data_IF_410544503752
#
_entry.id   IF_410544503752
#
_cell.length_a   1.000
_cell.length_b   1.000
_cell.length_c   1.000
_cell.angle_alpha   90.00
_cell.angle_beta   90.00
_cell.angle_gamma   90.00
#
_symmetry.space_group_name_H-M   'P 1'
#
loop_
_entity.id
_entity.type
_entity.pdbx_description
1 polymer ?
#
# COMPACT_ATOMS: atom_id res chain seq x y z
N UNK A 1 -40.73 18.90 -35.39
CA UNK A 1 -39.10 18.25 -35.31
C UNK A 1 -39.57 16.94 -34.05
N UNK A 2 -39.22 15.73 -34.27
CA UNK A 2 -39.47 14.49 -33.42
C UNK A 2 -38.46 14.59 -32.43
N UNK A 3 -38.73 14.29 -31.29
CA UNK A 3 -38.39 14.68 -30.32
C UNK A 3 -36.77 13.51 -30.38
N UNK A 4 -35.96 14.83 -29.93
CA UNK A 4 -34.49 13.70 -30.13
C UNK A 4 -34.71 11.91 -29.02
N UNK A 5 -34.12 11.34 -29.48
CA UNK A 5 -33.50 10.10 -28.79
C UNK A 5 -33.21 10.32 -27.29
N UNK A 6 -34.19 10.40 -26.14
CA UNK A 6 -33.45 10.36 -24.67
C UNK A 6 -32.39 9.67 -25.03
N UNK A 7 -31.47 10.26 -24.50
CA UNK A 7 -29.88 9.70 -24.35
C UNK A 7 -30.17 8.10 -23.69
N UNK A 8 -29.49 7.21 -24.18
CA UNK A 8 -30.34 5.40 -23.07
C UNK A 8 -29.66 6.24 -21.47
N UNK A 9 -30.30 5.71 -21.09
CA UNK A 9 -29.81 5.73 -19.21
C UNK A 9 -29.28 4.68 -19.14
N UNK A 10 -28.32 3.94 -19.87
CA UNK A 10 -27.28 2.80 -19.64
C UNK A 10 -25.86 3.20 -18.95
N UNK A 11 -25.68 2.60 -17.61
CA UNK A 11 -24.45 2.56 -16.82
C UNK A 11 -23.85 1.69 -17.31
N UNK A 12 -22.66 1.80 -18.22
CA UNK A 12 -21.32 0.31 -18.41
C UNK A 12 -21.19 0.22 -17.16
N UNK A 13 -20.75 -0.73 -16.40
CA UNK A 13 -19.52 -0.87 -15.72
C UNK A 13 -18.65 -2.35 -16.27
N UNK A 14 -17.54 -2.02 -16.43
CA UNK A 14 -16.55 -2.77 -17.07
C UNK A 14 -16.08 -3.59 -15.33
N UNK A 15 -16.08 -4.98 -15.44
CA UNK A 15 -15.54 -5.65 -14.57
C UNK A 15 -14.33 -6.02 -14.67
N UNK A 16 -13.30 -5.45 -14.18
CA UNK A 16 -11.91 -6.16 -14.15
C UNK A 16 -11.58 -7.76 -13.30
N UNK A 17 -12.94 -8.14 -12.99
CA UNK A 17 -12.36 -10.11 -12.33
C UNK A 17 -12.27 -9.47 -10.49
N UNK A 18 -12.93 -8.55 -10.18
CA UNK A 18 -12.68 -8.26 -8.83
C UNK A 18 -14.05 -8.71 -8.47
N UNK A 19 -14.09 -9.23 -6.91
CA UNK A 19 -15.21 -9.67 -6.16
C UNK A 19 -16.34 -8.87 -5.37
N UNK A 20 -15.52 -7.67 -5.60
CA UNK A 20 -16.32 -6.21 -5.10
C UNK A 20 -16.95 -5.38 -6.60
N UNK A 21 -16.79 -5.70 -7.64
CA UNK A 21 -17.64 -5.78 -8.64
C UNK A 21 -19.14 -5.29 -8.35
N UNK A 22 -19.93 -6.81 -7.89
CA UNK A 22 -21.08 -6.78 -7.24
C UNK A 22 -21.86 -5.39 -6.65
N UNK A 23 -20.88 -5.61 -5.40
CA UNK A 23 -20.83 -4.69 -4.25
C UNK A 23 -21.03 -2.94 -5.10
N UNK A 24 -20.46 -2.35 -6.25
CA UNK A 24 -20.50 -1.75 -7.20
C UNK A 24 -21.53 -1.51 -7.99
N UNK A 25 -22.12 -2.94 -8.51
CA UNK A 25 -23.46 -3.03 -9.16
C UNK A 25 -24.94 -2.66 -8.70
N UNK A 26 -24.75 -2.93 -6.84
CA UNK A 26 -25.70 -3.48 -6.13
C UNK A 26 -25.58 -1.70 -5.81
N UNK A 27 -24.85 -1.02 -5.43
CA UNK A 27 -24.65 0.82 -5.25
C UNK A 27 -25.31 1.41 -5.93
N UNK A 28 -25.15 1.13 -6.89
CA UNK A 28 -25.44 1.63 -8.68
C UNK A 28 -26.82 1.61 -9.04
N UNK A 29 -27.64 0.36 -8.68
CA UNK A 29 -29.09 -0.23 -8.43
C UNK A 29 -30.07 0.38 -8.24
N UNK A 30 -29.18 0.58 -6.77
CA UNK A 30 -29.91 1.07 -5.27
C UNK A 30 -30.08 2.84 -5.30
N UNK A 31 -29.01 3.25 -6.33
CA UNK A 31 -29.31 4.53 -6.53
C UNK A 31 -29.81 5.16 -7.84
N UNK A 32 -30.67 3.93 -9.02
CA UNK A 32 -31.29 4.15 -9.85
C UNK A 32 -30.83 4.16 -10.68
N UNK A 33 -29.81 3.72 -11.13
CA UNK A 33 -29.05 3.68 -12.52
C UNK A 33 -29.57 2.57 -13.08
N UNK A 34 -29.88 1.86 -14.42
CA UNK A 34 -29.77 1.13 -15.34
C UNK A 34 -28.28 0.10 -15.88
N UNK A 35 -27.66 -0.62 -14.66
CA UNK A 35 -26.48 -0.88 -14.98
C UNK A 35 -25.99 -2.36 -15.70
N UNK A 36 -25.42 -2.22 -16.80
CA UNK A 36 -25.12 -3.80 -17.47
C UNK A 36 -23.83 -3.52 -17.68
N UNK A 37 -23.12 -4.92 -16.85
CA UNK A 37 -21.69 -5.08 -16.32
C UNK A 37 -21.40 -6.07 -17.76
N UNK A 38 -19.94 -5.82 -18.24
CA UNK A 38 -19.25 -6.66 -19.11
C UNK A 38 -17.98 -6.82 -18.92
N UNK A 39 -17.52 -7.89 -19.02
CA UNK A 39 -16.19 -8.04 -18.29
C UNK A 39 -15.18 -7.36 -19.08
N UNK A 40 -13.81 -7.54 -18.99
CA UNK A 40 -13.25 -6.65 -19.62
C UNK A 40 -11.87 -7.08 -21.16
N UNK A 41 -12.22 -8.64 -21.14
CA UNK A 41 -12.16 -9.27 -22.36
C UNK A 41 -13.45 -10.17 -22.76
N UNK A 42 -14.74 -9.84 -22.67
CA UNK A 42 -15.85 -10.94 -23.08
C UNK A 42 -16.56 -10.01 -23.73
N UNK A 43 -15.96 -8.86 -24.21
CA UNK A 43 -16.63 -7.46 -25.11
C UNK A 43 -15.79 -6.92 -25.78
N UNK A 44 -16.21 -6.08 -26.31
CA UNK A 44 -15.28 -5.24 -27.63
C UNK A 44 -15.71 -3.84 -27.74
N UNK A 45 -14.70 -2.91 -27.37
CA UNK A 45 -15.06 -1.74 -27.86
C UNK A 45 -16.07 -0.96 -28.85
N UNK A 46 -16.38 -1.64 -29.81
CA UNK A 46 -17.44 -1.46 -30.88
C UNK A 46 -18.63 -1.74 -30.16
N UNK A 47 -18.73 -2.64 -29.70
CA UNK A 47 -20.11 -3.02 -28.62
C UNK A 47 -20.08 -2.41 -27.45
N UNK A 48 -19.61 -1.65 -26.45
CA UNK A 48 -19.87 -0.43 -26.03
C UNK A 48 -20.14 1.00 -26.74
N UNK A 49 -19.35 1.39 -27.83
CA UNK A 49 -19.87 2.32 -28.75
C UNK A 49 -20.97 2.29 -28.94
N UNK A 50 -21.54 0.91 -29.41
CA UNK A 50 -22.91 0.86 -29.82
C UNK A 50 -24.48 0.97 -29.05
N UNK A 51 -24.06 0.61 -27.51
CA UNK A 51 -25.02 0.64 -26.32
C UNK A 51 -25.09 2.34 -25.94
N UNK A 52 -24.51 3.07 -26.99
CA UNK A 52 -24.82 4.58 -26.52
C UNK A 52 -24.88 5.06 -24.81
N UNK A 53 -23.90 4.59 -24.18
CA UNK A 53 -24.31 4.87 -22.28
C UNK A 53 -23.81 5.94 -22.43
N UNK A 54 -24.97 6.26 -21.07
CA UNK A 54 -25.16 7.34 -20.38
C UNK A 54 -23.72 7.95 -19.80
N UNK A 55 -22.93 6.81 -19.05
CA UNK A 55 -21.68 6.91 -18.37
C UNK A 55 -21.23 5.58 -17.99
N UNK A 56 -19.50 5.49 -17.98
CA UNK A 56 -19.08 4.24 -17.68
C UNK A 56 -18.22 4.14 -16.34
N UNK A 57 -18.75 3.14 -15.67
CA UNK A 57 -17.31 2.82 -14.24
C UNK A 57 -16.68 1.79 -14.96
N UNK A 58 -15.33 2.05 -14.77
CA UNK A 58 -14.52 0.72 -14.82
C UNK A 58 -14.09 0.06 -13.22
N UNK A 59 -14.43 -0.93 -13.14
CA UNK A 59 -14.44 -1.52 -11.48
C UNK A 59 -12.85 -1.70 -11.32
N UNK A 60 -12.94 -2.16 -9.91
CA UNK A 60 -11.59 -2.58 -9.44
C UNK A 60 -11.43 -3.76 -10.19
N UNK A 61 -9.78 -4.06 -9.62
CA UNK A 61 -9.49 -5.65 -10.39
C UNK A 61 -7.96 -5.71 -9.90
N UNK A 62 -7.43 -7.27 -9.97
CA UNK A 62 -6.45 -7.35 -9.54
C UNK A 62 -5.10 -6.75 -10.93
N UNK A 63 -3.61 -6.96 -10.41
CA UNK A 63 -2.62 -6.61 -11.37
C UNK A 63 -2.53 -5.43 -11.66
N UNK A 64 -1.87 -5.55 -13.15
CA UNK A 64 -1.84 -3.92 -13.44
C UNK A 64 -2.39 -3.35 -15.08
N UNK A 65 -3.03 -1.95 -14.94
CA UNK A 65 -3.57 -1.58 -16.11
C UNK A 65 -2.93 -1.88 -17.76
N UNK A 66 -1.34 -2.09 -17.57
CA UNK A 66 -0.96 -2.29 -18.94
C UNK A 66 -1.00 -4.03 -19.09
N UNK A 67 -1.20 -4.42 -18.21
CA UNK A 67 -1.43 -6.04 -18.26
C UNK A 67 -2.64 -7.84 -17.90
N UNK A 68 -3.62 -6.45 -17.51
CA UNK A 68 -5.18 -6.81 -16.68
C UNK A 68 -6.46 -6.24 -17.21
N UNK A 69 -6.19 -5.02 -17.68
CA UNK A 69 -7.10 -4.14 -17.53
C UNK A 69 -8.37 -4.35 -18.98
N UNK A 70 -8.27 -5.59 -19.80
CA UNK A 70 -8.78 -5.58 -21.26
C UNK A 70 -8.62 -4.04 -21.34
N UNK A 71 -9.93 -3.81 -22.16
CA UNK A 71 -10.61 -3.19 -22.98
C UNK A 71 -10.83 -1.52 -22.72
N UNK A 72 -10.24 -1.85 -20.99
CA UNK A 72 -10.52 -0.68 -19.75
C UNK A 72 -9.87 0.63 -20.44
N UNK A 73 -8.45 0.75 -21.07
CA UNK A 73 -8.03 1.88 -21.50
C UNK A 73 -8.47 2.06 -22.64
N UNK A 74 -8.46 1.09 -23.54
CA UNK A 74 -9.10 1.45 -24.83
C UNK A 74 -10.89 2.39 -24.48
N UNK A 75 -11.73 1.88 -23.57
CA UNK A 75 -12.72 2.61 -23.51
C UNK A 75 -12.65 4.12 -22.36
N UNK A 76 -11.61 4.53 -21.79
CA UNK A 76 -10.82 5.67 -21.31
C UNK A 76 -10.64 6.59 -22.25
N UNK A 77 -9.76 6.10 -22.92
CA UNK A 77 -9.47 7.14 -24.14
C UNK A 77 -10.62 7.30 -25.36
N UNK A 78 -11.45 6.65 -25.88
CA UNK A 78 -12.53 6.50 -27.03
C UNK A 78 -13.42 7.49 -26.14
N UNK A 79 -13.63 7.19 -24.90
CA UNK A 79 -15.16 8.12 -24.34
C UNK A 79 -15.12 9.83 -23.48
N UNK A 80 -12.95 9.84 -23.66
CA UNK A 80 -12.95 10.90 -23.13
C UNK A 80 -13.39 12.26 -23.63
N UNK A 81 -13.88 13.12 -23.22
CA UNK A 81 -14.45 14.17 -23.66
C UNK A 81 -16.83 13.89 -24.25
N UNK A 82 -16.75 12.44 -24.37
CA UNK A 82 -18.03 12.27 -24.55
C UNK A 82 -18.79 12.45 -23.28
N UNK A 83 -18.71 11.32 -22.77
CA UNK A 83 -19.48 11.26 -20.99
C UNK A 83 -18.66 11.19 -19.93
N UNK A 84 -19.56 10.67 -18.95
CA UNK A 84 -18.52 11.00 -17.95
C UNK A 84 -18.13 9.48 -17.02
N UNK A 85 -17.03 9.36 -17.11
CA UNK A 85 -16.07 8.24 -16.66
C UNK A 85 -15.71 8.32 -14.95
N UNK A 86 -15.66 6.94 -14.49
CA UNK A 86 -15.35 6.73 -12.77
C UNK A 86 -14.92 5.56 -12.73
N UNK A 87 -13.41 5.58 -12.56
CA UNK A 87 -11.94 4.74 -12.07
C UNK A 87 -12.35 4.44 -10.43
N UNK A 88 -12.68 2.59 -10.23
CA UNK A 88 -12.10 2.13 -8.91
C UNK A 88 -11.40 1.06 -8.76
N UNK A 89 -10.12 2.10 -7.76
CA UNK A 89 -8.93 0.88 -8.11
C UNK A 89 -8.22 0.75 -8.96
N UNK A 90 -8.01 -0.46 -9.50
CA UNK A 90 -7.73 -0.49 -11.22
C UNK A 90 -8.44 0.20 -12.27
N UNK A 91 -9.38 0.29 -11.71
CA UNK A 91 -10.26 1.87 -12.47
C UNK A 91 -9.15 3.08 -12.48
N UNK A 92 -8.80 3.53 -11.13
CA UNK A 92 -8.37 4.83 -11.14
C UNK A 92 -7.00 4.51 -11.70
N UNK A 93 -6.11 3.29 -11.19
CA UNK A 93 -4.62 3.27 -11.83
C UNK A 93 -4.98 3.19 -13.81
N UNK A 94 -5.96 2.63 -14.14
CA UNK A 94 -6.03 3.15 -15.59
C UNK A 94 -6.29 4.34 -16.51
N UNK A 95 -6.74 5.19 -15.52
CA UNK A 95 -6.92 6.74 -15.67
C UNK A 95 -6.11 7.13 -15.43
N UNK A 96 -4.78 6.64 -14.66
CA UNK A 96 -3.73 7.56 -14.29
C UNK A 96 -2.62 6.69 -15.38
N UNK A 97 -2.69 6.00 -15.85
CA UNK A 97 -1.57 5.18 -16.61
C UNK A 97 -1.84 5.82 -18.20
N UNK A 98 -2.93 5.79 -19.09
CA UNK A 98 -3.61 5.90 -20.11
C UNK A 98 -3.23 7.75 -20.30
N UNK A 99 -2.96 8.42 -19.01
CA UNK A 99 -2.89 10.24 -19.55
C UNK A 99 -1.28 9.87 -19.09
N UNK A 100 -0.65 9.07 -18.98
CA UNK A 100 0.79 8.99 -18.78
C UNK A 100 1.67 8.67 -17.35
N UNK A 101 0.65 8.73 -16.47
CA UNK A 101 1.13 8.33 -15.01
C UNK A 101 1.94 7.31 -14.75
N UNK A 102 2.64 6.87 -13.93
CA UNK A 102 2.84 5.94 -13.35
C UNK A 102 2.07 5.23 -12.22
N UNK A 103 2.29 3.68 -12.36
CA UNK A 103 1.16 3.21 -11.75
C UNK A 103 2.58 1.94 -10.37
N UNK A 104 2.86 1.83 -9.51
CA UNK A 104 3.75 1.71 -8.78
C UNK A 104 3.63 0.98 -7.55
N UNK A 105 4.38 0.71 -6.40
CA UNK A 105 4.27 0.31 -5.02
C UNK A 105 4.00 1.91 -4.57
N UNK A 106 2.70 1.29 -3.77
CA UNK A 106 1.96 2.16 -2.53
C UNK A 106 2.86 3.16 -1.89
N UNK A 107 4.07 2.23 -1.46
CA UNK A 107 4.90 2.60 -0.47
C UNK A 107 4.62 1.32 1.39
N UNK A 108 2.94 1.83 0.78
CA UNK A 108 2.10 0.87 2.36
C UNK A 108 1.56 -0.31 1.41
N UNK A 109 1.35 -2.07 2.15
CA UNK A 109 0.49 -2.97 1.63
C UNK A 109 -0.50 -2.73 2.30
N UNK A 110 -1.93 -2.43 2.17
CA UNK A 110 -3.02 -2.28 2.57
C UNK A 110 -4.28 -3.24 2.95
N UNK A 111 -4.86 -4.39 2.96
CA UNK A 111 -5.97 -4.86 2.32
C UNK A 111 -6.90 -5.22 3.60
N UNK A 112 -7.84 -4.56 3.34
CA UNK A 112 -8.97 -4.97 3.96
C UNK A 112 -8.99 -3.55 5.29
N UNK A 113 -8.38 -2.77 5.52
CA UNK A 113 -8.13 -1.86 6.32
C UNK A 113 -8.85 -0.61 6.20
N UNK A 114 -8.83 0.10 7.00
CA UNK A 114 -9.95 0.99 6.81
C UNK A 114 -8.57 2.44 7.00
N UNK A 115 -8.66 3.79 6.30
CA UNK A 115 -7.57 4.56 6.27
C UNK A 115 -8.20 6.06 6.44
N UNK A 116 -8.09 6.99 7.37
CA UNK A 116 -8.18 8.33 6.74
C UNK A 116 -7.98 8.80 5.33
N UNK A 117 -8.49 9.78 4.53
CA UNK A 117 -8.99 10.14 3.04
C UNK A 117 -9.06 10.99 3.19
N UNK A 118 -7.81 12.47 2.95
CA UNK A 118 -8.25 13.89 2.87
C UNK A 118 -8.90 13.89 1.35
N UNK A 119 -9.64 14.57 0.92
CA UNK A 119 -10.20 15.52 -0.33
C UNK A 119 -10.68 16.65 -0.66
N UNK A 120 -10.18 17.43 -1.69
CA UNK A 120 -10.70 18.11 -2.16
C UNK A 120 -11.86 18.76 -1.93
N UNK A 121 -13.10 18.23 -1.96
CA UNK A 121 -14.16 18.29 -1.45
C UNK A 121 -15.59 18.61 -3.09
N UNK A 122 -14.73 18.43 -3.88
CA UNK A 122 -15.30 18.68 -5.21
C UNK A 122 -15.40 17.30 -6.08
N UNK A 123 -15.98 17.43 -7.37
CA UNK A 123 -16.98 15.93 -8.21
C UNK A 123 -16.90 15.00 -7.52
N UNK A 124 -16.97 13.86 -7.45
CA UNK A 124 -17.42 12.63 -6.81
C UNK A 124 -17.33 13.13 -4.96
N UNK A 125 -16.47 14.12 -4.68
CA UNK A 125 -16.57 14.27 -3.06
C UNK A 125 -17.50 15.14 -2.85
N UNK A 126 -18.30 16.10 -3.55
CA UNK A 126 -19.47 17.15 -3.77
C UNK A 126 -20.58 16.89 -2.22
N UNK A 127 -20.41 17.48 -1.43
CA UNK A 127 -21.41 16.82 0.04
C UNK A 127 -20.68 16.20 0.63
N UNK A 128 -19.50 15.33 0.44
CA UNK A 128 -19.58 14.42 1.13
C UNK A 128 -18.08 15.20 2.13
N UNK A 129 -18.56 15.01 3.56
CA UNK A 129 -17.99 15.39 4.92
C UNK A 129 -16.53 15.38 4.96
N UNK A 130 -15.69 16.25 5.07
CA UNK A 130 -13.99 15.96 5.41
C UNK A 130 -13.36 14.59 5.84
N UNK A 131 -12.96 14.20 5.72
CA UNK A 131 -11.43 13.50 6.49
C UNK A 131 -12.10 12.20 6.64
N UNK A 132 -13.16 11.44 5.56
CA UNK A 132 -13.64 10.51 5.79
C UNK A 132 -12.61 8.78 5.90
N UNK A 133 -13.27 7.96 6.31
CA UNK A 133 -12.46 7.05 6.88
C UNK A 133 -13.31 5.67 5.39
N UNK A 134 -12.07 5.17 4.84
CA UNK A 134 -12.23 4.47 3.56
C UNK A 134 -11.55 3.18 3.31
N UNK A 135 -12.33 2.26 3.32
CA UNK A 135 -11.60 0.67 3.07
C UNK A 135 -10.56 0.70 1.73
N UNK A 136 -9.64 0.24 1.39
CA UNK A 136 -8.22 -0.12 1.02
C UNK A 136 -7.83 -1.39 0.74
N UNK A 137 -7.64 -1.95 -0.32
CA UNK A 137 -7.09 -2.99 -0.93
C UNK A 137 -5.93 -3.32 -1.87
N UNK A 138 -5.28 -2.33 -1.72
CA UNK A 138 -4.24 -1.78 -2.72
C UNK A 138 -2.89 -2.00 -2.73
N UNK A 139 -1.87 -2.86 -3.03
CA UNK A 139 -0.39 -2.77 -3.35
C UNK A 139 0.24 -1.53 -4.41
N UNK A 140 -0.41 -1.41 -5.28
CA UNK A 140 -0.29 -0.29 -6.10
C UNK A 140 -0.86 1.13 -5.94
N UNK A 141 -0.03 2.31 -6.64
CA UNK A 141 -0.86 3.38 -6.73
C UNK A 141 -0.11 4.53 -7.09
N UNK A 142 -0.98 5.27 -8.24
CA UNK A 142 -0.61 6.09 -8.94
C UNK A 142 0.96 6.67 -8.11
N UNK A 143 2.10 7.28 -8.81
CA UNK A 143 3.68 7.46 -8.15
C UNK A 143 2.90 9.88 -8.24
N UNK A 144 3.20 10.19 -7.28
CA UNK A 144 3.42 11.49 -7.03
C UNK A 144 4.27 12.27 -7.84
N UNK A 145 5.22 11.75 -8.52
CA UNK A 145 6.29 12.08 -9.00
C UNK A 145 5.94 12.61 -10.88
N UNK A 146 5.09 11.46 -10.97
CA UNK A 146 4.36 11.22 -12.28
C UNK A 146 2.87 11.90 -12.77
N UNK A 147 2.78 12.80 -11.93
CA UNK A 147 1.34 12.97 -11.85
C UNK A 147 1.45 13.60 -13.55
N UNK A 148 0.52 13.38 -14.24
CA UNK A 148 0.02 14.32 -15.59
C UNK A 148 0.06 15.22 -15.65
N UNK A 149 -0.20 16.27 -16.41
CA UNK A 149 -0.63 17.80 -16.76
C UNK A 149 -1.93 17.96 -16.63
N UNK A 150 -2.74 16.57 -17.69
CA UNK A 150 -3.72 16.44 -17.85
C UNK A 150 -4.67 16.27 -16.81
N UNK A 151 -3.85 15.76 -15.64
CA UNK A 151 -4.76 15.65 -14.15
C UNK A 151 -4.42 16.05 -13.19
N UNK A 152 -5.41 15.95 -12.21
CA UNK A 152 -4.88 16.69 -10.98
C UNK A 152 -5.37 15.38 -9.94
N UNK A 153 -4.66 15.59 -8.91
CA UNK A 153 -4.80 14.84 -7.49
C UNK A 153 -6.37 15.12 -6.85
N UNK A 154 -7.29 14.51 -6.19
CA UNK A 154 -8.21 14.77 -5.96
C UNK A 154 -8.46 14.42 -4.27
N UNK A 155 -7.89 13.53 -4.12
CA UNK A 155 -7.56 12.79 -2.59
C UNK A 155 -6.59 12.26 -2.33
N UNK A 156 -6.17 12.09 -1.02
CA UNK A 156 -4.64 11.55 -0.51
C UNK A 156 -4.70 11.09 0.89
N UNK A 157 -3.75 10.00 1.58
CA UNK A 157 -3.85 9.61 2.65
C UNK A 157 -2.90 11.04 3.35
N UNK A 158 -2.94 10.86 4.90
CA UNK A 158 -1.84 11.72 5.33
C UNK A 158 -0.64 11.36 5.28
N UNK A 159 0.19 10.30 4.42
CA UNK A 159 1.39 10.13 4.13
C UNK A 159 2.04 10.23 2.43
N UNK A 160 0.59 11.17 1.78
CA UNK A 160 0.39 11.38 0.45
C UNK A 160 0.52 10.43 -0.63
N UNK A 161 0.33 9.71 -0.31
CA UNK A 161 -0.26 7.97 -1.38
C UNK A 161 -1.55 8.93 -1.97
N UNK A 162 -1.62 8.91 -3.48
CA UNK A 162 -2.56 9.28 -3.96
C UNK A 162 -4.00 8.29 -3.98
N UNK A 163 -4.82 9.35 -3.53
CA UNK A 163 -6.12 8.51 -3.44
C UNK A 163 -7.49 8.87 -4.23
N UNK A 164 -7.10 9.66 -5.05
CA UNK A 164 -7.77 9.74 -6.44
C UNK A 164 -7.65 10.77 -7.05
N UNK A 165 -7.81 10.82 -8.56
CA UNK A 165 -7.58 11.91 -9.64
C UNK A 165 -8.80 12.05 -10.14
N UNK A 166 -8.72 13.56 -10.81
CA UNK A 166 -9.37 14.15 -11.63
C UNK A 166 -9.04 14.83 -13.08
N UNK A 167 -9.65 14.25 -14.42
CA UNK A 167 -8.90 15.04 -15.84
C UNK A 167 -9.24 16.18 -15.66
N UNK A 168 -8.14 17.38 -15.89
CA UNK A 168 -8.74 18.87 -15.66
C UNK A 168 -9.73 19.70 -16.46
N UNK A 169 -10.13 18.66 -17.51
CA UNK A 169 -11.01 18.89 -18.67
C UNK A 169 -12.30 17.99 -18.75
N UNK A 170 -12.15 16.92 -19.10
CA UNK A 170 -13.17 15.98 -19.22
C UNK A 170 -13.42 15.14 -17.75
N UNK A 171 -14.99 15.17 -17.84
CA UNK A 171 -15.62 14.34 -17.28
C UNK A 171 -15.34 13.27 -16.41
N UNK A 172 -13.62 12.87 -15.84
CA UNK A 172 -12.94 11.99 -15.99
C UNK A 172 -12.83 11.75 -14.28
N UNK A 173 -13.17 11.09 -13.40
CA UNK A 173 -12.38 11.61 -11.84
C UNK A 173 -12.47 9.46 -11.70
N UNK A 174 -11.43 8.92 -11.02
CA UNK A 174 -10.99 8.05 -9.80
C UNK A 174 -11.15 8.24 -8.56
N UNK A 175 -11.16 6.96 -7.67
CA UNK A 175 -10.34 6.59 -6.35
C UNK A 175 -9.62 5.35 -6.44
N UNK A 176 -8.66 5.36 -5.52
CA UNK A 176 -7.60 4.19 -5.66
C UNK A 176 -8.35 3.42 -4.51
N UNK A 177 -9.31 3.57 -3.32
CA UNK A 177 -9.90 3.37 -2.23
C UNK A 177 -11.28 2.50 -2.95
N UNK A 178 -12.16 1.89 -2.07
CA UNK A 178 -13.44 1.47 -2.30
C UNK A 178 -14.58 1.73 -1.60
N UNK A 179 -15.17 2.68 -2.84
CA UNK A 179 -16.36 3.49 -1.87
C UNK A 179 -17.53 2.80 -1.59
N UNK A 180 -17.33 1.55 -2.20
CA UNK A 180 -18.70 0.06 -2.08
C UNK A 180 -18.27 -0.43 -1.21
N UNK A 181 -16.96 -0.58 -0.29
CA UNK A 181 -17.00 -1.46 0.82
C UNK A 181 -17.71 -1.15 2.04
N UNK A 182 -18.53 -1.76 2.89
CA UNK A 182 -19.05 -1.69 4.07
C UNK A 182 -18.79 -0.98 4.97
N UNK A 183 -17.42 -0.98 4.94
CA UNK A 183 -16.27 -0.29 6.03
C UNK A 183 -15.85 1.30 5.32
N UNK A 184 -16.33 1.45 4.52
CA UNK A 184 -16.12 3.07 3.45
C UNK A 184 -17.30 3.69 3.81
N UNK A 185 -17.05 4.83 4.31
CA UNK A 185 -17.78 6.36 4.76
C UNK A 185 -18.19 6.66 3.44
N UNK A 186 -19.65 7.47 3.36
CA UNK A 186 -20.33 7.95 2.25
C UNK A 186 -19.52 7.39 1.08
N UNK A 187 -19.53 6.12 0.50
CA UNK A 187 -19.95 5.63 -0.85
C UNK A 187 -20.66 5.75 -1.76
N UNK A 188 -21.70 5.55 -0.86
CA UNK A 188 -22.93 5.94 -1.70
C UNK A 188 -23.29 7.31 -2.29
N UNK A 189 -22.50 8.32 -1.28
CA UNK A 189 -22.67 9.70 -1.58
C UNK A 189 -21.62 10.21 -3.47
N UNK A 190 -20.69 9.50 -3.13
CA UNK A 190 -19.39 9.59 -4.25
C UNK A 190 -19.98 8.87 -5.47
N UNK A 191 -20.72 7.87 -5.17
CA UNK A 191 -21.07 7.39 -6.76
C UNK A 191 -22.28 8.06 -7.08
N UNK A 192 -23.63 8.71 -6.01
CA UNK A 192 -24.21 9.60 -6.79
C UNK A 192 -24.12 10.52 -7.42
N UNK A 193 -22.80 11.43 -6.72
CA UNK A 193 -22.77 12.39 -7.34
C UNK A 193 -21.91 12.51 -8.72
N UNK A 194 -21.38 11.41 -8.62
CA UNK A 194 -21.12 10.72 -9.98
C UNK A 194 -21.97 10.31 -10.89
N UNK A 195 -23.40 9.59 -10.68
CA UNK A 195 -24.19 8.95 -11.30
C UNK A 195 -25.27 10.51 -11.56
N UNK A 196 -24.98 11.55 -11.25
CA UNK A 196 -25.68 12.72 -11.01
C UNK A 196 -25.00 13.66 -12.73
N UNK A 197 -23.48 13.38 -12.91
CA UNK A 197 -22.69 14.16 -13.94
C UNK A 197 -23.11 14.14 -14.98
N UNK A 198 -22.79 14.73 -16.06
CA UNK A 198 -23.49 14.77 -17.63
C UNK A 198 -22.66 15.32 -18.63
N UNK A 199 -22.84 14.76 -19.96
CA UNK A 199 -21.69 14.92 -20.60
C UNK A 199 -20.27 14.79 -20.30
N UNK A 200 -19.73 15.50 -21.33
CA UNK A 200 -18.04 14.97 -21.42
C UNK A 200 -16.76 16.02 -20.60
N UNK A 201 -17.75 16.99 -19.88
CA UNK A 201 -17.00 17.99 -19.52
C UNK A 201 -17.32 18.76 -18.54
N UNK A 202 -16.14 19.13 -17.78
CA UNK A 202 -16.79 19.48 -16.23
C UNK A 202 -17.66 20.73 -16.31
N UNK A 203 -17.32 22.16 -17.56
CA UNK A 203 -18.50 23.04 -17.82
C UNK A 203 -19.45 22.96 -17.60
N UNK A 204 -20.40 21.14 -17.94
CA UNK A 204 -21.52 20.93 -17.77
C UNK A 204 -22.09 20.69 -16.37
N UNK A 205 -20.90 20.55 -15.45
CA UNK A 205 -21.26 20.03 -14.63
C UNK A 205 -20.93 21.09 -13.52
N UNK A 206 -21.19 22.70 -13.02
CA UNK A 206 -20.72 23.45 -12.03
C UNK A 206 -20.89 23.15 -10.98
N UNK A 207 -22.29 22.46 -10.48
CA UNK A 207 -22.59 21.99 -9.39
C UNK A 207 -21.88 21.37 -8.97
N UNK A 208 -21.34 20.57 -9.26
CA UNK A 208 -19.61 19.82 -8.43
C UNK A 208 -18.66 20.61 -7.64
N UNK A 209 -18.75 21.42 -8.25
CA UNK A 209 -17.30 22.35 -7.37
C UNK A 209 -16.26 22.84 -8.42
N UNK A 210 -16.28 21.57 -9.46
CA UNK A 210 -15.08 21.91 -10.58
C UNK A 210 -15.31 23.16 -11.21
N UNK A 211 -13.98 23.96 -11.49
CA UNK A 211 -14.07 25.58 -12.38
C UNK A 211 -12.77 25.24 -13.25
N UNK A 212 -13.53 25.69 -14.37
CA UNK A 212 -12.10 25.87 -15.72
C UNK A 212 -11.94 27.07 -15.41
N UNK A 213 -10.69 27.31 -15.75
CA UNK A 213 -9.42 26.10 -16.29
C UNK A 213 -8.97 25.93 -14.43
N UNK A 214 -8.77 24.67 -14.29
CA UNK A 214 -8.38 24.24 -13.23
C UNK A 214 -7.08 24.73 -13.35
N UNK A 215 -6.69 25.80 -12.39
CA UNK A 215 -4.82 25.99 -11.70
C UNK A 215 -4.78 25.00 -11.77
N UNK A 216 -3.56 25.02 -12.37
CA UNK A 216 -2.23 23.76 -11.92
C UNK A 216 -1.74 24.19 -10.54
N UNK A 217 -2.45 23.11 -9.48
CA UNK A 217 -1.77 22.44 -8.37
C UNK A 217 -0.46 22.01 -8.49
N UNK A 218 0.38 22.78 -8.91
CA UNK A 218 1.90 22.39 -8.25
C UNK A 218 1.52 22.15 -6.78
N UNK A 219 1.42 20.92 -6.57
CA UNK A 219 2.14 20.44 -5.11
C UNK A 219 3.00 20.64 -4.79
N UNK A 220 3.24 21.90 -3.81
CA UNK A 220 4.52 22.63 -2.97
C UNK A 220 4.65 21.28 -2.28
N UNK A 221 6.26 20.63 -3.04
CA UNK A 221 6.86 19.77 -2.14
C UNK A 221 7.60 19.96 -1.13
N UNK A 222 7.08 20.58 -0.16
CA UNK A 222 7.72 20.29 1.08
C UNK A 222 7.09 18.72 1.60
N UNK A 223 7.65 18.07 0.90
CA UNK A 223 7.95 16.39 1.24
C UNK A 223 7.51 16.63 2.43
N UNK A 224 6.66 16.02 3.80
CA UNK A 224 6.66 15.49 4.91
C UNK A 224 7.45 13.91 4.54
N UNK A 225 8.79 13.84 5.20
CA UNK A 225 9.18 12.51 4.94
C UNK A 225 8.23 11.83 5.32
N UNK A 226 8.24 10.83 4.53
CA UNK A 226 7.00 9.56 4.83
C UNK A 226 7.80 9.29 6.61
N UNK A 227 6.81 8.27 6.90
CA UNK A 227 7.82 7.88 8.78
C UNK A 227 8.82 6.89 8.26
N UNK A 228 8.72 5.83 7.49
CA UNK A 228 9.50 5.17 6.70
C UNK A 228 10.83 5.70 5.82
N UNK A 229 10.66 6.86 5.81
CA UNK A 229 11.93 8.18 4.69
C UNK A 229 12.40 8.96 6.54
N UNK A 230 11.94 9.21 7.22
CA UNK A 230 11.71 9.67 8.52
C UNK A 230 12.86 8.43 9.65
N UNK A 231 12.05 7.24 10.10
CA UNK A 231 12.85 6.15 9.91
C UNK A 231 14.23 5.90 9.62
N UNK A 232 14.22 6.03 8.37
CA UNK A 232 15.54 5.78 7.13
C UNK A 232 16.73 6.88 7.45
N UNK A 233 16.01 8.44 7.69
CA UNK A 233 16.94 9.02 7.63
C UNK A 233 17.63 8.87 9.18
N UNK A 234 16.28 8.74 10.28
CA UNK A 234 17.12 8.57 11.94
C UNK A 234 18.45 7.08 11.89
N UNK A 235 17.66 6.28 11.05
CA UNK A 235 18.59 4.60 10.90
C UNK A 235 20.02 5.11 10.89
N UNK A 236 20.29 5.99 9.63
CA UNK A 236 21.54 6.49 8.99
C UNK A 236 22.36 7.20 10.28
N UNK A 237 21.97 8.10 10.68
CA UNK A 237 22.58 8.71 11.69
C UNK A 237 22.59 8.16 13.53
N UNK A 238 21.65 7.50 13.82
CA UNK A 238 21.61 6.51 14.89
C UNK A 238 22.94 5.64 14.32
N UNK A 239 23.30 4.97 13.11
CA UNK A 239 24.28 4.01 12.99
C UNK A 239 25.01 4.75 13.03
N UNK A 240 25.78 6.01 12.24
CA UNK A 240 27.25 6.98 12.21
C UNK A 240 27.02 7.24 13.89
N UNK A 241 26.14 6.78 14.53
CA UNK A 241 26.80 7.89 15.89
C UNK A 241 27.67 6.37 16.53
N UNK A 242 26.48 4.86 16.15
CA UNK A 242 27.46 3.93 17.12
C UNK A 242 28.64 3.81 16.58
N UNK A 243 28.66 3.48 15.37
CA UNK A 243 30.11 3.52 14.25
C UNK A 243 30.91 4.23 15.28
N UNK A 244 30.69 5.26 15.94
CA UNK A 244 32.07 5.92 15.84
C UNK A 244 32.25 6.06 17.71
N UNK A 245 31.08 4.88 18.44
CA UNK A 245 31.50 4.92 19.70
C UNK A 245 32.95 3.67 19.87
N UNK A 246 33.95 3.64 21.11
CA UNK A 246 34.81 2.62 21.06
C UNK A 246 34.38 1.52 21.06
N UNK A 247 35.01 0.35 20.30
CA UNK A 247 34.16 -1.30 20.33
C UNK A 247 33.43 -1.57 19.33
N UNK A 248 32.75 -0.44 19.21
CA UNK A 248 31.49 -0.39 17.72
C UNK A 248 32.15 -0.13 16.36
N UNK A 249 33.01 -0.14 16.24
CA UNK A 249 33.45 0.13 14.92
C UNK A 249 33.33 -0.97 13.90
N UNK A 250 33.04 -0.74 12.45
CA UNK A 250 33.01 -1.42 11.65
C UNK A 250 34.25 -2.53 11.68
N UNK A 251 35.25 -2.40 12.11
CA UNK A 251 36.85 -2.47 12.18
C UNK A 251 36.58 -3.69 13.14
N UNK A 252 36.09 -3.12 14.49
CA UNK A 252 36.20 -3.77 15.91
C UNK A 252 35.18 -5.11 15.40
N UNK A 253 33.56 -4.84 14.91
CA UNK A 253 32.88 -5.80 14.60
C UNK A 253 33.80 -7.21 13.82
N UNK A 254 34.00 -6.72 12.43
CA UNK A 254 34.76 -7.56 12.24
C UNK A 254 36.41 -8.56 12.86
N UNK A 255 36.68 -8.21 13.52
CA UNK A 255 37.83 -8.52 14.34
C UNK A 255 36.71 -9.58 15.33
N UNK A 256 35.99 -8.70 16.33
CA UNK A 256 35.41 -9.89 17.11
C UNK A 256 34.57 -11.22 16.08
N UNK A 257 34.02 -11.07 14.69
CA UNK A 257 33.72 -12.07 13.49
C UNK A 257 34.70 -12.74 14.02
N UNK A 258 36.19 -12.55 13.09
CA UNK A 258 37.46 -13.35 12.75
C UNK A 258 37.72 -14.19 13.95
N UNK A 259 37.47 -13.43 15.31
CA UNK A 259 37.62 -14.28 16.49
C UNK A 259 36.47 -15.32 17.10
N UNK A 260 35.40 -15.76 16.32
CA UNK A 260 33.91 -16.52 16.57
C UNK A 260 33.53 -16.34 17.74
N UNK A 261 33.33 -15.23 18.34
CA UNK A 261 32.63 -15.11 19.41
C UNK A 261 31.03 -14.88 18.97
N UNK A 262 30.85 -14.78 17.75
CA UNK A 262 29.27 -14.60 17.78
C UNK A 262 28.92 -15.81 18.00
N UNK A 263 27.93 -16.20 18.68
CA UNK A 263 27.22 -17.50 19.27
C UNK A 263 26.64 -18.15 17.80
N UNK A 264 26.68 -19.65 18.13
CA UNK A 264 26.49 -20.63 17.07
C UNK A 264 25.25 -20.32 16.06
N UNK A 265 25.42 -20.33 14.88
CA UNK A 265 24.27 -20.11 13.88
C UNK A 265 23.11 -21.46 14.49
N UNK A 266 21.90 -21.57 14.10
CA UNK A 266 20.83 -22.60 13.29
C UNK A 266 20.77 -22.57 12.08
N UNK A 267 20.42 -22.93 10.96
CA UNK A 267 19.98 -22.74 9.61
C UNK A 267 19.21 -22.74 9.66
N UNK A 268 18.16 -21.40 9.33
CA UNK A 268 17.24 -20.91 9.19
C UNK A 268 15.84 -21.38 8.49
N UNK A 269 16.81 -22.08 7.37
CA UNK A 269 15.78 -22.83 6.10
C UNK A 269 15.18 -24.37 6.66
N UNK A 270 16.19 -24.74 7.46
CA UNK A 270 16.29 -26.39 7.66
C UNK A 270 15.25 -26.42 8.76
N UNK A 271 15.20 -25.17 9.91
CA UNK A 271 14.60 -24.19 11.17
C UNK A 271 13.40 -24.56 11.07
N UNK A 272 12.90 -23.79 9.79
CA UNK A 272 11.41 -23.42 9.76
C UNK A 272 10.71 -24.46 8.88
N UNK A 273 11.54 -25.91 8.05
CA UNK A 273 10.71 -26.87 7.55
C UNK A 273 10.95 -28.26 8.42
N UNK A 274 11.60 -27.80 9.69
CA UNK A 274 11.19 -29.23 10.57
C UNK A 274 9.49 -29.55 10.67
N UNK A 275 8.68 -28.56 10.60
CA UNK A 275 7.55 -29.26 10.73
C UNK A 275 7.05 -29.59 9.99
N UNK A 276 7.02 -29.35 8.80
CA UNK A 276 6.39 -29.51 8.00
C UNK A 276 6.73 -30.65 7.51
N UNK A 277 5.43 -31.47 6.59
CA UNK A 277 3.88 -31.19 6.35
C UNK A 277 3.07 -31.07 7.67
N UNK A 278 3.59 -31.55 9.01
CA UNK A 278 3.01 -31.97 9.75
C UNK A 278 1.80 -30.34 10.83
N UNK A 279 2.80 -29.08 11.01
CA UNK A 279 2.50 -28.68 11.16
C UNK A 279 2.95 -27.01 10.61
N UNK A 280 2.36 -26.04 10.50
CA UNK A 280 2.95 -24.56 9.21
C UNK A 280 4.14 -24.13 10.60
N UNK A 281 4.84 -23.67 10.28
CA UNK A 281 5.90 -22.76 10.95
C UNK A 281 5.76 -21.86 11.64
N UNK A 282 6.01 -21.25 13.02
CA UNK A 282 5.12 -20.43 14.10
C UNK A 282 6.13 -19.57 13.83
N UNK A 283 5.72 -18.65 13.46
CA UNK A 283 6.59 -16.80 13.95
C UNK A 283 6.29 -16.13 14.87
N UNK A 284 6.87 -16.58 15.92
CA UNK A 284 6.30 -15.47 17.26
C UNK A 284 7.31 -13.99 17.37
N UNK A 285 6.41 -13.00 17.80
CA UNK A 285 6.81 -11.88 17.58
C UNK A 285 6.80 -10.81 19.03
N UNK A 286 7.86 -10.63 19.51
CA UNK A 286 8.29 -9.64 21.01
C UNK A 286 8.30 -8.52 20.44
N UNK A 287 7.24 -8.20 20.85
CA UNK A 287 6.99 -6.50 20.69
C UNK A 287 6.34 -5.45 21.30
N UNK A 288 7.01 -4.20 21.62
CA UNK A 288 6.56 -3.26 22.75
C UNK A 288 5.77 -2.19 21.63
N UNK A 289 6.18 -1.80 20.75
CA UNK A 289 5.34 -0.86 20.32
C UNK A 289 5.41 -0.86 18.34
N UNK A 290 4.87 0.23 17.82
CA UNK A 290 5.62 -0.15 15.89
C UNK A 290 5.16 1.39 15.50
N UNK A 291 5.71 1.80 14.53
CA UNK A 291 5.07 3.00 14.05
C UNK A 291 3.66 3.24 13.83
N UNK A 292 3.45 2.17 13.34
CA UNK A 292 1.77 2.55 12.84
C UNK A 292 0.87 2.62 14.41
N UNK A 293 1.06 1.96 15.44
CA UNK A 293 0.32 1.60 16.47
C UNK A 293 0.89 2.29 17.76
N UNK A 294 1.55 2.94 17.52
CA UNK A 294 2.27 3.62 18.07
C UNK A 294 2.57 2.62 20.04
N UNK A 295 2.68 2.56 21.33
CA UNK A 295 2.97 1.80 22.07
C UNK A 295 1.62 0.91 21.98
N UNK A 296 2.21 -0.61 22.26
CA UNK A 296 1.51 -1.84 22.51
C UNK A 296 1.60 -2.39 24.03
N UNK A 297 2.17 -2.35 24.53
CA UNK A 297 2.78 -2.83 25.60
C UNK A 297 4.16 -2.85 25.98
N UNK A 298 4.34 -1.43 27.27
CA UNK A 298 5.98 -1.26 26.95
C UNK A 298 6.32 -2.47 28.38
N UNK A 299 5.65 -3.17 28.86
CA UNK A 299 5.90 -3.92 30.08
C UNK A 299 6.35 -5.05 29.64
N UNK A 300 6.01 -5.52 28.57
CA UNK A 300 6.46 -6.54 27.78
C UNK A 300 8.41 -7.05 28.48
N UNK A 301 8.24 -8.07 29.25
CA UNK A 301 9.94 -8.81 29.05
C UNK A 301 9.79 -9.75 28.36
N UNK A 302 11.17 -9.57 27.28
CA UNK A 302 11.81 -10.05 25.99
C UNK A 302 11.58 -11.53 26.38
N UNK A 303 12.24 -11.56 27.26
CA UNK A 303 13.23 -13.26 27.80
C UNK A 303 12.05 -14.02 28.14
N UNK A 304 10.81 -13.71 29.41
CA UNK A 304 10.09 -14.30 29.63
C UNK A 304 8.87 -14.57 28.42
N UNK A 305 8.87 -13.40 27.52
CA UNK A 305 7.69 -13.75 26.02
C UNK A 305 8.66 -14.83 25.67
N UNK A 306 9.91 -15.20 25.03
CA UNK A 306 10.71 -15.79 24.28
C UNK A 306 10.45 -17.04 25.01
N UNK A 307 10.58 -17.74 26.68
CA UNK A 307 10.24 -18.82 26.96
C UNK A 307 8.44 -19.36 26.58
N UNK A 308 8.10 -18.43 26.72
CA UNK A 308 6.60 -18.75 26.18
C UNK A 308 6.47 -19.18 25.08
N UNK A 309 7.23 -18.17 24.40
CA UNK A 309 6.83 -18.84 22.71
C UNK A 309 7.61 -20.20 22.41
N UNK A 310 8.87 -20.21 22.98
CA UNK A 310 9.50 -21.75 22.74
C UNK A 310 9.07 -22.79 23.41
N UNK A 311 8.29 -23.09 24.21
CA UNK A 311 7.46 -23.63 25.57
C UNK A 311 6.40 -24.22 24.64
N UNK A 312 5.70 -23.48 23.86
CA UNK A 312 4.17 -23.47 22.73
C UNK A 312 4.66 -24.00 21.51
N UNK A 313 6.13 -24.25 21.14
CA UNK A 313 6.24 -24.98 20.11
C UNK A 313 6.61 -24.13 18.55
N UNK A 314 6.93 -22.62 18.82
CA UNK A 314 7.48 -21.49 17.75
C UNK A 314 8.92 -22.09 17.28
N UNK A 315 8.58 -22.12 16.22
CA UNK A 315 9.54 -22.37 14.96
C UNK A 315 10.69 -21.00 14.92
N UNK A 316 10.06 -19.67 14.61
CA UNK A 316 10.93 -18.60 14.93
C UNK A 316 10.67 -17.68 16.27
N UNK A 317 11.95 -16.91 16.97
CA UNK A 317 11.33 -15.44 17.87
C UNK A 317 11.51 -14.72 16.86
N UNK A 318 10.99 -13.65 16.60
CA UNK A 318 11.23 -11.99 16.00
C UNK A 318 11.33 -11.45 16.99
N UNK A 319 12.30 -11.10 17.27
CA UNK A 319 12.93 -9.60 18.57
C UNK A 319 13.36 -8.40 17.69
N UNK A 320 12.06 -7.70 17.97
CA UNK A 320 12.10 -6.05 17.65
C UNK A 320 13.82 -5.29 18.27
N UNK A 321 14.68 -5.02 17.78
CA UNK A 321 15.88 -4.68 18.47
C UNK A 321 15.97 -2.64 18.35
N UNK A 322 15.15 -2.04 17.90
CA UNK A 322 15.05 -0.44 17.47
C UNK A 322 14.29 0.37 18.87
N UNK A 323 15.45 0.86 19.26
CA UNK A 323 14.90 1.59 20.31
C UNK A 323 13.76 3.14 20.44
N UNK A 324 13.71 3.48 19.12
CA UNK A 324 12.72 4.88 19.04
C UNK A 324 11.31 4.35 19.06
N UNK A 325 11.38 3.06 17.75
CA UNK A 325 10.33 3.32 17.12
C UNK A 325 8.99 1.87 17.22
N UNK A 326 10.31 0.78 17.66
CA UNK A 326 9.85 -0.50 18.33
C UNK A 326 10.09 -0.79 20.13
N UNK A 327 10.56 0.29 20.40
CA UNK A 327 10.86 0.51 21.66
C UNK A 327 11.80 -0.87 22.53
N UNK A 328 12.64 -1.61 21.47
CA UNK A 328 13.54 -2.67 21.52
C UNK A 328 14.57 -2.69 21.79
N UNK A 329 16.04 -3.70 22.37
CA UNK A 329 16.50 -3.09 22.23
C UNK A 329 18.24 -4.71 21.69
N UNK A 330 18.95 -4.58 21.16
CA UNK A 330 19.59 -5.52 20.92
C UNK A 330 20.32 -6.38 21.89
N UNK A 331 20.50 -5.63 23.27
CA UNK A 331 20.39 -6.65 24.41
C UNK A 331 19.17 -7.33 25.04
N UNK A 332 18.11 -7.28 24.24
CA UNK A 332 16.64 -8.00 24.81
C UNK A 332 17.11 -9.13 23.78
N UNK A 333 17.08 -8.83 22.36
CA UNK A 333 17.70 -10.10 21.60
C UNK A 333 18.77 -10.96 22.26
N UNK A 334 19.82 -10.44 22.89
CA UNK A 334 21.34 -11.13 23.38
C UNK A 334 20.82 -11.54 24.53
N UNK A 335 19.86 -11.46 25.42
CA UNK A 335 19.26 -12.08 26.54
C UNK A 335 18.38 -13.36 25.97
N UNK A 336 17.28 -12.71 24.67
CA UNK A 336 16.73 -14.05 24.10
C UNK A 336 17.42 -14.83 23.96
N UNK A 337 17.96 -14.72 23.28
CA UNK A 337 19.59 -15.81 22.60
C UNK A 337 20.18 -16.53 23.71
N UNK A 338 20.20 -15.93 24.92
CA UNK A 338 21.10 -16.67 25.79
C UNK A 338 20.23 -17.67 26.45
N UNK A 339 19.30 -16.95 26.75
CA UNK A 339 18.02 -17.34 27.38
C UNK A 339 17.44 -19.36 26.80
N UNK A 340 17.75 -18.59 25.52
CA UNK A 340 16.99 -20.40 24.59
C UNK A 340 17.96 -20.97 24.20
N UNK A 341 19.40 -20.72 24.64
CA UNK A 341 20.99 -21.23 24.23
C UNK A 341 20.68 -22.70 24.55
N UNK A 342 20.03 -23.08 26.31
CA UNK A 342 20.32 -24.45 26.99
C UNK A 342 18.84 -25.80 26.39
N UNK A 343 17.79 -24.79 24.91
CA UNK A 343 16.83 -25.63 24.87
C UNK A 343 16.79 -26.31 23.70
N UNK A 344 17.05 -27.73 23.92
CA UNK A 344 17.20 -28.38 22.49
C UNK A 344 16.78 -28.28 21.46
N UNK A 345 16.73 -28.21 20.37
CA UNK A 345 15.85 -27.79 19.24
C UNK A 345 15.42 -26.24 19.44
N UNK A 346 15.99 -25.24 20.14
CA UNK A 346 15.00 -24.31 20.21
C UNK A 346 14.75 -23.25 18.07
N UNK A 347 14.08 -22.36 18.60
CA UNK A 347 13.46 -21.71 17.96
C UNK A 347 14.58 -21.12 17.41
N UNK A 348 14.50 -20.50 15.88
CA UNK A 348 15.81 -19.46 15.33
C UNK A 348 15.47 -18.32 15.87
N UNK A 349 16.27 -17.30 16.78
CA UNK A 349 16.45 -16.10 16.71
C UNK A 349 16.42 -15.05 14.79
N UNK A 350 15.23 -14.52 14.92
CA UNK A 350 15.06 -13.36 13.75
C UNK A 350 15.48 -11.95 14.45
N UNK A 351 16.22 -11.19 14.02
CA UNK A 351 15.95 -9.69 14.59
C UNK A 351 15.44 -9.11 13.36
N UNK A 352 14.45 -8.40 13.97
CA UNK A 352 13.43 -7.38 12.98
C UNK A 352 13.80 -6.02 13.80
N UNK A 353 14.45 -5.36 12.84
CA UNK A 353 15.21 -3.96 12.68
C UNK A 353 14.60 -3.34 11.49
N UNK A 354 14.98 -2.13 11.60
CA UNK A 354 14.92 -0.91 9.94
C UNK A 354 16.36 -1.28 9.73
N UNK A 355 16.73 -2.44 9.23
CA UNK A 355 18.42 -3.19 8.53
C UNK A 355 18.45 -1.85 7.31
N UNK A 356 19.58 -0.78 7.27
CA UNK A 356 20.08 0.25 6.05
C UNK A 356 21.60 -0.13 5.84
N UNK A 357 22.11 -0.90 6.52
CA UNK A 357 23.42 -1.17 6.44
C UNK A 357 24.16 -2.28 7.06
N UNK A 358 25.39 -2.84 5.96
CA UNK A 358 26.04 -3.99 6.59
C UNK A 358 26.90 -4.05 7.87
N UNK A 359 27.10 -2.98 8.44
CA UNK A 359 27.55 -3.05 9.99
C UNK A 359 26.31 -3.62 11.13
N UNK A 360 25.20 -3.24 10.68
CA UNK A 360 23.66 -3.68 11.70
C UNK A 360 23.71 -5.71 10.90
N UNK A 361 24.15 -5.85 9.87
CA UNK A 361 24.01 -7.50 9.80
C UNK A 361 25.41 -8.22 10.70
N UNK A 362 26.65 -7.53 10.67
CA UNK A 362 27.63 -8.17 11.46
C UNK A 362 27.26 -7.67 12.64
N UNK A 363 26.39 -7.11 13.80
CA UNK A 363 26.18 -6.89 14.65
C UNK A 363 25.13 -7.60 15.21
N UNK A 364 24.03 -7.53 14.10
CA UNK A 364 22.59 -8.86 14.13
C UNK A 364 23.22 -10.56 14.56
N UNK A 365 24.69 -10.65 14.27
CA UNK A 365 25.49 -11.99 14.08
C UNK A 365 25.73 -11.66 15.44
N UNK A 366 26.79 -11.03 15.93
CA UNK A 366 27.35 -10.84 17.10
C UNK A 366 26.46 -10.61 18.73
N UNK A 367 25.73 -10.31 18.27
CA UNK A 367 24.13 -10.52 19.13
C UNK A 367 23.28 -11.73 19.40
N UNK A 368 23.71 -12.85 18.26
CA UNK A 368 23.15 -13.91 18.54
C UNK A 368 22.14 -14.13 17.61
N UNK A 369 21.42 -13.33 16.62
CA UNK A 369 20.39 -13.32 15.39
C UNK A 369 20.73 -14.67 14.11
N UNK A 370 20.13 -15.25 14.23
CA UNK A 370 20.31 -16.51 13.40
C UNK A 370 19.82 -15.89 12.04
N UNK A 371 18.63 -15.06 11.82
CA UNK A 371 18.54 -14.61 11.03
C UNK A 371 18.09 -13.42 10.84
N UNK A 372 18.12 -12.53 10.06
CA UNK A 372 17.41 -11.04 10.18
C UNK A 372 16.71 -10.63 9.00
N UNK A 373 15.64 -9.61 9.00
CA UNK A 373 14.41 -8.99 8.05
C UNK A 373 14.81 -8.18 7.54
N UNK A 374 14.93 -7.87 6.22
CA UNK A 374 15.00 -7.06 5.14
C UNK A 374 13.69 -6.32 5.26
N UNK A 375 13.58 -5.03 4.96
CA UNK A 375 12.74 -4.03 4.61
C UNK A 375 12.85 -3.71 3.36
N UNK A 376 12.14 -4.25 2.28
CA UNK A 376 12.81 -3.80 0.53
C UNK A 376 12.43 -2.82 0.60
N UNK A 377 11.27 -1.79 1.17
CA UNK A 377 10.51 -0.35 0.95
C UNK A 377 11.88 0.34 1.69
N UNK A 378 12.92 0.07 2.28
CA UNK A 378 13.58 1.10 2.79
C UNK A 378 14.99 0.63 2.46
N UNK A 379 15.39 0.48 1.32
CA UNK A 379 16.40 -0.16 0.71
C UNK A 379 16.51 0.19 -1.05
N UNK A 380 17.43 1.03 -1.48
CA UNK A 380 18.09 0.77 -2.69
C UNK A 380 18.16 -0.70 -3.09
N UNK A 381 17.99 -1.31 -4.92
CA UNK A 381 18.15 -2.57 -5.04
C UNK A 381 19.39 -2.71 -4.91
N UNK A 382 20.49 -2.05 -4.76
CA UNK A 382 21.83 -2.26 -4.39
C UNK A 382 21.95 -2.20 -3.15
N UNK A 383 21.80 -1.88 -2.48
CA UNK A 383 21.74 -1.77 -0.54
C UNK A 383 20.84 -3.62 -0.35
N UNK A 384 20.05 -3.33 -0.79
CA UNK A 384 19.45 -4.99 -1.35
C UNK A 384 20.51 -6.19 -1.53
N UNK A 385 21.00 -6.15 -2.32
CA UNK A 385 21.97 -7.14 -2.93
C UNK A 385 23.19 -7.18 -1.94
N UNK A 386 23.45 -6.03 -1.30
CA UNK A 386 24.83 -5.72 -0.53
C UNK A 386 24.32 -6.15 0.95
N UNK A 387 22.71 -6.69 1.31
CA UNK A 387 23.12 -7.16 2.33
C UNK A 387 22.42 -8.51 1.86
N UNK A 388 21.92 -8.82 1.27
CA UNK A 388 21.95 -10.27 0.92
C UNK A 388 22.99 -11.06 0.76
N UNK A 389 24.15 -10.41 -0.19
CA UNK A 389 25.33 -10.85 -0.41
C UNK A 389 26.22 -10.84 0.83
N UNK A 390 25.90 -10.31 1.81
CA UNK A 390 26.61 -9.89 3.23
C UNK A 390 26.57 -10.75 4.31
N UNK A 391 24.99 -11.77 4.10
CA UNK A 391 24.49 -12.45 5.14
C UNK A 391 24.30 -14.05 4.78
N UNK A 392 24.52 -14.20 3.09
CA UNK A 392 24.87 -15.24 2.63
C UNK A 392 26.27 -15.58 2.86
#
# INVERSE_FOLDING_TARGET
>A
MSPLPETSNITVLIDNYDSFTWNIYQYLSELGAEVQVFRNDKTTLDYIISLDPKNIIISPGPGKPSTDSGISNDVILHFAGKIPIFGVCLGEQCIFEVYGGKVGYAGEIVHGKVSKILHDGKGCYCNVPEDIMATRYHSLSGQPNTVPDELEVTSWTESGVIMGVRHREFTIEGVQFHPESILSEHGKIILSNFLQLKGGNWCDNLKSGVKQPLAKTSVSSKSVPTILEKIHKQRLDDIELVKKQPGSSPHDLKILLSLHVAPPLIDFVSRIKQTLPKYPAIFAEIKRASPSKGNIDLSVNAVKQALTYSNAGASVISVLTESKWFKGTLNDMRQVRDALSTIPNRPAVLRKDFIVDTYQIMESRLYGADTILLIVSILSDEKLSECKSYWS
#
